data_IF_573331016776
#
_entry.id   IF_573331016776
#
_cell.length_a   1.000
_cell.length_b   1.000
_cell.length_c   1.000
_cell.angle_alpha   90.00
_cell.angle_beta   90.00
_cell.angle_gamma   90.00
#
_symmetry.space_group_name_H-M   'P 1'
#
loop_
_entity.id
_entity.type
_entity.pdbx_description
1 polymer ?
#
# COMPACT_ATOMS: atom_id res chain seq x y z
N UNK A 1 13.57 -17.84 -33.23
CA UNK A 1 13.81 -17.02 -31.84
C UNK A 1 12.84 -17.12 -31.09
N UNK A 2 12.54 -17.54 -29.73
CA UNK A 2 11.60 -17.05 -29.00
C UNK A 2 10.53 -15.98 -28.47
N UNK A 3 12.17 -14.97 -28.38
CA UNK A 3 11.19 -13.59 -27.79
C UNK A 3 11.50 -13.41 -26.47
N UNK A 4 12.36 -14.38 -25.37
CA UNK A 4 11.89 -14.43 -23.96
C UNK A 4 13.54 -13.49 -23.84
N UNK A 5 13.64 -12.82 -22.64
CA UNK A 5 14.72 -12.23 -22.27
C UNK A 5 15.63 -13.31 -21.35
N UNK A 6 17.09 -13.02 -21.98
CA UNK A 6 17.82 -14.38 -21.28
C UNK A 6 18.57 -14.14 -20.09
N UNK A 7 18.19 -12.66 -19.98
CA UNK A 7 18.94 -12.18 -18.50
C UNK A 7 18.15 -12.45 -17.24
N UNK A 8 18.51 -14.03 -16.42
CA UNK A 8 17.99 -14.57 -15.79
C UNK A 8 18.10 -14.55 -14.40
N UNK A 9 17.78 -14.82 -13.44
CA UNK A 9 18.17 -15.06 -11.59
C UNK A 9 19.05 -16.11 -11.27
N UNK A 10 20.29 -15.61 -11.44
CA UNK A 10 21.38 -17.03 -10.47
C UNK A 10 21.54 -16.86 -9.31
N UNK A 11 22.36 -18.20 -8.64
CA UNK A 11 22.83 -18.48 -7.56
C UNK A 11 21.60 -19.17 -6.26
N UNK A 12 20.39 -19.34 -7.11
CA UNK A 12 19.35 -20.01 -6.70
C UNK A 12 18.17 -18.96 -6.18
N UNK A 13 18.19 -18.09 -6.96
CA UNK A 13 17.41 -16.79 -6.80
C UNK A 13 16.34 -16.64 -7.28
N UNK A 14 15.80 -17.50 -8.32
CA UNK A 14 14.92 -17.98 -9.49
C UNK A 14 13.80 -18.16 -8.55
N UNK A 15 13.68 -18.88 -7.10
CA UNK A 15 12.83 -19.09 -6.18
C UNK A 15 12.29 -18.08 -5.80
N UNK A 16 12.47 -16.44 -5.92
CA UNK A 16 11.56 -15.78 -5.51
C UNK A 16 12.01 -14.51 -6.39
N UNK A 17 12.92 -14.49 -7.40
CA UNK A 17 13.02 -12.85 -8.49
C UNK A 17 12.50 -13.77 -9.56
N UNK A 18 11.98 -13.16 -10.43
CA UNK A 18 11.53 -13.42 -11.86
C UNK A 18 13.04 -12.79 -13.20
N UNK A 19 12.93 -13.23 -14.45
CA UNK A 19 13.81 -12.95 -15.39
C UNK A 19 13.42 -11.53 -15.46
N UNK A 20 14.16 -11.04 -16.42
CA UNK A 20 14.76 -9.31 -16.86
C UNK A 20 13.10 -9.66 -17.81
N UNK A 21 12.03 -8.04 -17.76
CA UNK A 21 11.09 -7.93 -18.30
C UNK A 21 10.74 -6.90 -18.17
N UNK A 22 9.84 -6.26 -19.19
CA UNK A 22 9.38 -4.66 -18.73
C UNK A 22 9.11 -4.11 -17.45
N UNK A 23 8.52 -4.81 -16.67
CA UNK A 23 7.88 -4.20 -15.07
C UNK A 23 9.33 -3.93 -14.11
N UNK A 24 10.73 -4.91 -14.59
CA UNK A 24 12.09 -3.73 -14.29
C UNK A 24 12.28 -2.89 -14.43
N UNK A 25 11.81 -1.90 -15.38
CA UNK A 25 11.92 -0.79 -15.90
C UNK A 25 10.63 0.54 -15.19
N UNK A 26 9.72 -0.58 -14.98
CA UNK A 26 8.21 0.61 -14.23
C UNK A 26 8.32 0.48 -13.02
N UNK A 27 8.00 1.34 -12.53
CA UNK A 27 7.51 1.77 -11.12
C UNK A 27 5.76 2.18 -11.09
N UNK A 28 5.49 1.73 -10.20
CA UNK A 28 3.60 1.68 -9.54
C UNK A 28 3.31 2.76 -8.24
N UNK A 29 2.55 3.48 -8.42
CA UNK A 29 2.01 4.48 -7.80
C UNK A 29 1.16 4.22 -7.18
N UNK A 30 0.66 3.59 -5.98
CA UNK A 30 -1.18 3.55 -5.48
C UNK A 30 -1.76 4.99 -5.71
N UNK A 31 -3.20 4.84 -5.97
CA UNK A 31 -3.95 6.11 -5.57
C UNK A 31 -5.41 5.81 -4.68
N UNK A 32 -5.38 6.53 -4.17
CA UNK A 32 -6.98 5.81 -2.59
C UNK A 32 -7.43 7.25 -2.60
N UNK A 33 -8.91 6.99 -2.77
CA UNK A 33 -10.09 8.10 -2.88
C UNK A 33 -11.32 7.67 -1.91
N UNK A 34 -11.53 8.23 -0.95
CA UNK A 34 -12.59 8.29 0.25
C UNK A 34 -13.00 9.36 0.02
N UNK A 35 -14.52 9.06 -0.36
CA UNK A 35 -15.82 10.02 0.03
C UNK A 35 -15.90 9.77 1.50
N UNK A 36 -16.44 11.14 2.23
CA UNK A 36 -17.03 11.49 3.28
C UNK A 36 -17.48 10.19 4.30
N UNK A 37 -18.70 9.68 3.31
CA UNK A 37 -19.76 8.75 3.92
C UNK A 37 -18.84 7.59 3.65
N UNK A 38 -18.19 7.11 3.06
CA UNK A 38 -17.65 5.78 2.88
C UNK A 38 -16.34 5.62 3.89
N UNK A 39 -15.03 7.17 4.19
CA UNK A 39 -14.74 6.96 5.37
C UNK A 39 -15.65 7.04 6.90
N UNK A 40 -16.66 7.41 6.83
CA UNK A 40 -17.42 6.75 7.78
C UNK A 40 -17.35 5.61 8.18
N UNK A 41 -17.37 5.05 7.24
CA UNK A 41 -17.72 3.36 7.85
C UNK A 41 -16.56 2.82 8.29
N UNK A 42 -15.51 3.07 7.74
CA UNK A 42 -14.12 2.64 8.36
C UNK A 42 -13.49 3.51 9.90
N UNK A 43 -13.83 4.70 10.35
CA UNK A 43 -13.53 5.66 11.06
C UNK A 43 -12.92 5.09 12.22
N UNK A 44 -13.70 4.10 12.93
CA UNK A 44 -14.15 3.53 14.35
C UNK A 44 -13.01 2.16 14.33
N UNK A 45 -12.33 1.86 12.87
CA UNK A 45 -11.28 1.18 13.42
C UNK A 45 -10.14 1.92 12.93
N UNK A 46 -10.10 2.31 12.12
CA UNK A 46 -9.17 3.08 11.88
C UNK A 46 -8.54 3.84 13.60
N UNK A 47 -9.26 4.53 13.68
CA UNK A 47 -9.25 5.12 15.07
C UNK A 47 -8.46 4.30 16.36
N UNK A 48 -9.31 3.19 16.58
CA UNK A 48 -9.15 1.95 17.40
C UNK A 48 -7.81 1.50 16.83
N UNK A 49 -7.27 1.38 16.07
CA UNK A 49 -5.88 0.88 15.33
C UNK A 49 -5.11 1.97 16.24
N UNK A 50 -5.00 3.11 15.35
CA UNK A 50 -4.21 4.15 15.79
C UNK A 50 -3.91 4.26 17.00
N UNK A 51 -4.79 4.25 17.79
CA UNK A 51 -4.73 4.59 19.62
C UNK A 51 -4.20 3.18 20.57
N UNK A 52 -4.41 2.06 19.77
CA UNK A 52 -3.89 0.90 20.35
C UNK A 52 -2.09 0.93 19.63
N UNK A 53 -2.21 1.41 19.03
CA UNK A 53 -0.79 1.84 18.53
C UNK A 53 0.20 2.92 19.35
N UNK A 54 -0.42 3.49 19.99
CA UNK A 54 0.01 4.94 20.47
C UNK A 54 0.09 6.17 19.61
N UNK A 55 -0.42 5.77 18.18
CA UNK A 55 -0.88 6.86 17.06
C UNK A 55 -1.55 8.20 17.07
N UNK A 56 -1.63 9.15 18.66
CA UNK A 56 -2.43 10.20 18.68
C UNK A 56 -3.07 10.80 17.68
N UNK A 57 -1.44 11.17 16.79
CA UNK A 57 -1.84 12.10 15.46
C UNK A 57 -2.36 11.28 14.69
N UNK A 58 -2.67 9.91 13.96
CA UNK A 58 -3.01 9.58 12.96
C UNK A 58 -4.55 8.91 13.32
N UNK A 59 -5.10 8.65 14.68
CA UNK A 59 -6.58 9.06 15.16
C UNK A 59 -7.10 10.37 15.43
N UNK A 60 -6.40 10.77 15.34
CA UNK A 60 -6.81 12.52 15.14
C UNK A 60 -7.00 12.90 14.14
N UNK A 61 -6.65 12.72 13.39
CA UNK A 61 -6.31 13.13 11.41
C UNK A 61 -7.49 12.60 11.25
N UNK A 62 -8.06 11.41 11.33
CA UNK A 62 -9.68 11.16 11.26
C UNK A 62 -10.63 12.07 11.92
N UNK A 63 -10.45 11.80 13.42
CA UNK A 63 -11.50 12.21 13.91
C UNK A 63 -11.81 13.37 13.76
N UNK A 64 -10.58 14.89 13.37
CA UNK A 64 -10.97 16.33 13.08
C UNK A 64 -11.68 16.59 11.83
N UNK A 65 -11.73 15.26 10.54
CA UNK A 65 -12.82 14.98 9.64
C UNK A 65 -14.32 15.02 9.37
N UNK A 66 -14.51 14.70 11.11
CA UNK A 66 -16.15 14.50 11.63
C UNK A 66 -16.33 15.28 12.53
N UNK A 67 -15.56 16.84 12.86
CA UNK A 67 -15.62 17.23 13.99
C UNK A 67 -15.91 16.89 15.38
N UNK A 68 -15.28 15.80 16.06
CA UNK A 68 -15.42 15.25 17.21
C UNK A 68 -13.98 15.73 17.93
N UNK A 69 -13.76 16.87 17.46
CA UNK A 69 -12.89 17.23 18.95
C UNK A 69 -13.58 18.54 19.94
#
# INVERSE_FOLDING_TARGET
>A
MSGSNHVLPTGGTAKFYSGLGVYNFIKYSTYSYYPKEVLADFKEDVETFAKSEGLTAHANSISVRFDEM
#
